data_IF_793901774858
#
_entry.id   IF_793901774858
#
_cell.length_a   1.000
_cell.length_b   1.000
_cell.length_c   1.000
_cell.angle_alpha   90.00
_cell.angle_beta   90.00
_cell.angle_gamma   90.00
#
_symmetry.space_group_name_H-M   'P 1'
#
loop_
_entity.id
_entity.type
_entity.pdbx_description
1 polymer ?
#
# COMPACT_ATOMS: atom_id res chain seq x y z
N UNK A 1 -0.04 12.06 15.98
CA UNK A 1 -1.57 11.52 16.46
C UNK A 1 -1.42 10.25 16.19
N UNK A 2 -1.43 9.36 16.59
CA UNK A 2 -1.36 7.70 16.12
C UNK A 2 -2.96 7.74 15.78
N UNK A 3 -2.81 7.41 14.37
CA UNK A 3 -4.08 6.59 13.32
C UNK A 3 -5.34 7.98 13.47
N UNK A 4 -6.09 7.79 12.42
CA UNK A 4 -7.21 9.07 12.38
C UNK A 4 -8.45 8.57 11.81
N UNK A 5 -9.48 8.43 12.31
CA UNK A 5 -10.31 7.65 12.58
C UNK A 5 -10.99 7.75 10.60
N UNK A 6 -10.56 7.42 9.82
CA UNK A 6 -10.66 6.98 8.48
C UNK A 6 -10.68 5.87 7.53
N UNK A 7 -11.53 6.13 6.90
CA UNK A 7 -11.88 5.11 6.13
C UNK A 7 -11.36 4.68 4.86
N UNK A 8 -10.33 3.74 4.41
CA UNK A 8 -9.93 4.13 2.72
C UNK A 8 -10.40 4.50 1.38
N UNK A 9 -11.85 4.43 1.23
CA UNK A 9 -12.58 4.46 0.29
C UNK A 9 -13.04 6.25 0.44
N UNK A 10 -13.35 6.59 1.55
CA UNK A 10 -13.42 7.95 1.46
C UNK A 10 -12.28 8.85 1.40
N UNK A 11 -10.95 8.18 1.71
CA UNK A 11 -9.43 9.18 1.43
C UNK A 11 -9.60 9.21 -0.22
N UNK A 12 -10.26 7.95 -1.13
CA UNK A 12 -10.07 7.74 -2.47
C UNK A 12 -11.19 8.58 -2.88
N UNK A 13 -12.16 8.89 -2.29
CA UNK A 13 -13.34 9.55 -2.70
C UNK A 13 -13.41 11.16 -2.90
N UNK A 14 -12.73 11.33 -1.81
CA UNK A 14 -12.11 13.22 -1.56
C UNK A 14 -10.98 13.31 -2.47
N UNK A 15 -9.90 12.18 -3.14
CA UNK A 15 -8.98 13.05 -3.83
C UNK A 15 -9.81 12.92 -5.32
N UNK A 16 -10.44 12.16 -5.41
CA UNK A 16 -10.80 12.04 -7.04
C UNK A 16 -11.80 13.15 -6.75
N UNK A 17 -12.24 13.60 -6.02
CA UNK A 17 -13.37 14.63 -6.06
C UNK A 17 -12.81 16.10 -6.66
N UNK A 18 -11.40 16.15 -5.43
CA UNK A 18 -10.78 17.32 -6.12
C UNK A 18 -10.07 17.08 -7.54
N UNK A 19 -9.49 16.43 -7.75
CA UNK A 19 -9.35 16.26 -8.95
C UNK A 19 -9.88 16.83 -10.41
N UNK A 20 -11.48 15.95 -10.42
CA UNK A 20 -12.27 15.99 -11.49
C UNK A 20 -13.07 17.42 -10.84
N UNK A 21 -13.32 18.06 -10.06
CA UNK A 21 -13.68 19.39 -9.46
C UNK A 21 -13.07 20.50 -9.42
N UNK A 22 -11.40 20.22 -9.28
CA UNK A 22 -10.74 21.24 -9.03
C UNK A 22 -10.54 21.49 -7.72
N UNK A 23 -9.73 22.64 -7.20
CA UNK A 23 -9.20 23.17 -6.20
C UNK A 23 -10.36 23.69 -5.37
N UNK A 24 -10.29 23.18 -4.02
CA UNK A 24 -11.66 22.96 -2.98
C UNK A 24 -11.76 23.60 -2.05
N UNK A 25 -12.63 24.39 -1.46
CA UNK A 25 -12.27 25.04 0.26
C UNK A 25 -13.25 23.93 1.04
N UNK A 26 -12.70 24.31 2.64
CA UNK A 26 -13.77 23.12 3.62
C UNK A 26 -15.12 23.78 3.00
N UNK A 27 -15.68 24.39 3.07
CA UNK A 27 -17.31 24.51 2.90
C UNK A 27 -17.91 23.48 1.54
N UNK A 28 -17.27 24.00 0.28
CA UNK A 28 -17.41 23.25 -0.59
C UNK A 28 -17.57 21.58 -0.42
N UNK A 29 -16.40 21.29 -0.18
CA UNK A 29 -16.32 19.99 0.23
C UNK A 29 -16.89 18.96 1.43
N UNK A 30 -17.61 19.99 2.77
CA UNK A 30 -18.49 19.91 3.29
C UNK A 30 -19.44 19.49 2.89
N UNK A 31 -20.00 20.72 1.87
CA UNK A 31 -21.31 20.29 0.94
C UNK A 31 -21.50 18.90 -0.08
N UNK A 32 -19.87 18.55 -0.14
CA UNK A 32 -20.22 17.87 -1.43
C UNK A 32 -20.10 16.38 -0.11
N UNK A 33 -19.95 15.98 0.42
CA UNK A 33 -19.60 15.26 1.25
C UNK A 33 -20.72 14.96 2.58
N UNK A 34 -21.32 16.27 2.52
CA UNK A 34 -22.44 16.70 2.87
C UNK A 34 -23.70 16.37 2.97
N UNK A 35 -24.41 15.73 2.10
CA UNK A 35 -25.45 15.28 1.19
C UNK A 35 -25.64 13.57 2.19
N UNK A 36 -24.79 13.71 2.81
CA UNK A 36 -25.20 12.26 4.18
C UNK A 36 -25.17 12.61 5.57
N UNK A 37 -26.04 14.20 5.39
CA UNK A 37 -26.26 14.78 6.87
C UNK A 37 -27.99 14.63 6.86
N UNK A 38 -28.58 13.46 6.99
CA UNK A 38 -29.44 13.29 7.61
C UNK A 38 -29.21 12.35 8.87
N UNK A 39 -27.43 12.42 9.59
CA UNK A 39 -27.28 11.46 10.47
C UNK A 39 -26.20 12.20 11.08
N UNK A 40 -25.92 13.51 11.67
CA UNK A 40 -25.21 13.78 12.76
C UNK A 40 -23.93 14.57 12.75
N UNK A 41 -22.78 15.39 13.32
CA UNK A 41 -21.70 15.86 13.57
C UNK A 41 -20.42 15.00 13.15
N UNK A 42 -20.60 13.77 12.96
CA UNK A 42 -19.84 12.83 12.69
C UNK A 42 -18.99 12.73 11.08
N UNK A 43 -19.90 13.61 10.09
CA UNK A 43 -19.35 13.42 8.60
C UNK A 43 -18.17 14.40 8.74
N UNK A 44 -18.50 15.77 9.43
CA UNK A 44 -17.46 16.93 8.95
C UNK A 44 -15.94 16.66 9.51
N UNK A 45 -16.02 15.39 10.62
CA UNK A 45 -14.82 14.96 11.70
C UNK A 45 -14.05 14.35 10.70
N UNK A 46 -15.04 13.20 10.07
CA UNK A 46 -14.45 12.51 9.07
C UNK A 46 -14.01 12.71 7.90
N UNK A 47 -14.00 14.37 7.23
CA UNK A 47 -13.84 15.06 6.35
C UNK A 47 -12.59 15.69 6.43
N UNK A 48 -12.58 16.17 7.81
CA UNK A 48 -11.11 16.95 8.55
C UNK A 48 -10.14 16.03 8.61
N UNK A 49 -10.13 14.46 9.08
CA UNK A 49 -9.67 13.72 9.00
C UNK A 49 -8.83 13.16 8.00
N UNK A 50 -9.88 12.72 6.89
CA UNK A 50 -9.23 12.45 5.79
C UNK A 50 -8.29 13.77 4.77
N UNK A 51 -8.73 14.84 5.09
CA UNK A 51 -8.01 15.99 4.26
C UNK A 51 -7.13 16.16 4.78
N UNK A 52 -6.87 16.20 6.31
CA UNK A 52 -5.71 15.80 7.29
C UNK A 52 -4.45 14.85 6.61
N UNK A 53 -5.04 13.31 6.73
CA UNK A 53 -4.48 12.49 6.79
C UNK A 53 -3.76 12.72 4.86
N UNK A 54 -4.52 12.93 4.04
CA UNK A 54 -4.08 13.22 2.43
C UNK A 54 -3.27 14.22 2.44
N UNK A 55 -3.21 15.19 2.83
CA UNK A 55 -2.16 16.73 2.93
C UNK A 55 -0.83 16.00 3.80
N UNK A 56 -1.44 15.48 4.89
CA UNK A 56 0.01 14.64 5.33
C UNK A 56 0.88 13.91 5.05
N UNK A 57 0.36 12.37 3.92
CA UNK A 57 1.05 11.94 2.63
C UNK A 57 1.11 12.64 1.77
N UNK A 58 0.63 13.96 1.89
CA UNK A 58 1.88 14.42 0.53
C UNK A 58 0.79 14.31 -0.89
N UNK A 59 -0.13 14.06 -1.16
CA UNK A 59 -1.05 13.82 -2.08
C UNK A 59 -2.06 14.85 -2.64
N UNK A 60 -2.56 15.10 -1.28
CA UNK A 60 -3.23 16.53 -1.61
C UNK A 60 -2.34 17.52 -1.08
N UNK A 61 -2.49 18.81 -1.54
CA UNK A 61 -1.61 20.12 -1.25
C UNK A 61 -2.78 21.47 -0.98
N UNK A 62 -2.66 22.09 0.55
CA UNK A 62 -3.26 23.41 0.71
C UNK A 62 -3.04 24.68 0.46
N UNK A 63 -3.15 25.33 -0.47
CA UNK A 63 -2.96 26.79 -1.04
C UNK A 63 -3.90 28.41 -0.64
N UNK A 64 -3.43 28.93 0.21
CA UNK A 64 -5.05 29.86 0.59
C UNK A 64 -6.80 29.58 1.10
N UNK A 65 -6.36 28.63 1.79
CA UNK A 65 -7.69 27.64 2.01
C UNK A 65 -8.28 27.08 1.33
N UNK A 66 -7.68 26.53 -0.32
CA UNK A 66 -7.87 25.72 -0.78
C UNK A 66 -7.38 24.62 -1.35
N UNK A 67 -7.97 23.48 -1.48
CA UNK A 67 -6.81 21.83 -1.22
C UNK A 67 -7.05 21.31 -2.92
N UNK A 68 -6.14 20.55 -3.19
CA UNK A 68 -6.40 20.58 -4.91
C UNK A 68 -5.05 19.11 -4.56
N UNK A 69 -5.80 18.05 -5.16
CA UNK A 69 -4.88 16.78 -5.79
C UNK A 69 -3.33 17.17 -6.52
N UNK A 70 -2.62 16.53 -5.94
CA UNK A 70 -1.00 16.56 -6.92
C UNK A 70 -0.66 16.30 -7.65
N UNK A 71 -1.76 15.27 -7.89
CA UNK A 71 -1.65 14.18 -9.42
C UNK A 71 -2.83 13.85 -9.99
N UNK A 72 -2.62 13.75 -11.60
CA UNK A 72 -4.06 13.51 -12.10
C UNK A 72 -3.95 12.38 -13.20
N UNK A 73 -4.88 11.66 -13.69
CA UNK A 73 -5.05 11.04 -14.35
C UNK A 73 -5.49 9.30 -13.38
N UNK A 74 -4.87 9.29 -12.37
CA UNK A 74 -4.93 8.20 -11.68
C UNK A 74 -6.20 6.98 -11.28
N UNK A 75 -6.47 6.25 -11.88
CA UNK A 75 -6.97 4.79 -11.60
C UNK A 75 -7.05 4.82 -9.98
N UNK A 76 -7.93 3.69 -9.29
CA UNK A 76 -7.95 2.89 -8.03
C UNK A 76 -6.81 2.82 -7.54
N UNK A 77 -6.47 1.93 -8.47
CA UNK A 77 -5.47 1.16 -8.68
C UNK A 77 -3.97 2.14 -7.96
N UNK A 78 -3.69 3.10 -8.90
CA UNK A 78 -2.69 4.29 -8.94
C UNK A 78 -3.16 5.18 -8.06
N UNK A 79 -4.13 5.44 -7.19
CA UNK A 79 -4.29 6.26 -5.94
C UNK A 79 -3.44 5.59 -4.86
N UNK A 80 -3.80 3.98 -4.99
CA UNK A 80 -3.18 3.15 -3.33
C UNK A 80 -1.74 3.39 -3.92
N UNK A 81 -1.27 2.59 -4.78
CA UNK A 81 -0.20 2.34 -4.97
C UNK A 81 0.94 4.17 -4.88
N UNK A 82 0.39 5.23 -5.22
CA UNK A 82 0.57 7.12 -5.17
C UNK A 82 0.70 6.87 -3.67
N UNK A 83 -0.41 6.70 -2.68
CA UNK A 83 -0.46 6.65 -1.59
C UNK A 83 0.64 5.95 -0.77
N UNK A 84 0.41 4.64 -1.04
CA UNK A 84 1.69 3.64 -0.67
C UNK A 84 3.27 4.38 -0.63
N UNK A 85 3.80 4.69 -1.57
CA UNK A 85 4.82 5.22 -1.88
C UNK A 85 5.17 6.66 -0.85
N UNK A 86 3.74 7.73 -1.19
CA UNK A 86 4.30 8.24 -0.16
C UNK A 86 4.30 8.23 1.25
N UNK A 87 3.10 7.22 1.75
CA UNK A 87 3.78 6.46 3.24
C UNK A 87 4.41 5.79 3.59
N UNK A 88 5.41 5.52 2.67
CA UNK A 88 6.80 4.99 2.95
C UNK A 88 7.75 6.18 3.38
N UNK A 89 7.86 7.41 2.54
CA UNK A 89 8.64 8.77 2.07
C UNK A 89 8.43 9.42 3.34
N UNK A 90 7.19 8.99 3.74
CA UNK A 90 6.92 9.89 5.15
C UNK A 90 8.22 9.96 6.48
N UNK A 91 8.97 10.99 6.55
CA UNK A 91 9.99 10.91 7.50
C UNK A 91 8.54 11.15 9.21
N UNK A 92 9.44 10.91 10.05
CA UNK A 92 8.75 11.05 11.53
C UNK A 92 8.27 12.55 12.18
N UNK A 93 8.76 13.22 11.33
CA UNK A 93 8.82 15.14 11.77
C UNK A 93 7.68 15.32 10.39
N UNK A 94 6.56 14.36 9.76
CA UNK A 94 5.59 14.92 8.86
C UNK A 94 4.82 15.00 9.35
N UNK A 95 4.02 14.62 10.99
CA UNK A 95 2.81 14.67 11.44
C UNK A 95 1.61 13.19 10.77
N UNK A 96 2.19 13.07 10.07
CA UNK A 96 1.59 11.16 9.62
C UNK A 96 2.99 10.13 10.33
N UNK A 97 1.93 9.53 10.97
CA UNK A 97 2.36 8.23 11.76
C UNK A 97 3.63 7.36 11.00
N UNK A 98 4.72 7.76 11.47
CA UNK A 98 5.64 6.92 10.54
C UNK A 98 5.36 5.45 10.86
N UNK A 99 4.59 4.95 11.89
CA UNK A 99 4.28 3.63 12.27
C UNK A 99 2.92 3.35 11.61
N UNK A 100 2.61 4.14 10.30
CA UNK A 100 0.99 3.32 9.36
C UNK A 100 1.76 1.90 8.80
N UNK A 101 3.03 2.23 8.35
CA UNK A 101 3.29 1.35 7.89
C UNK A 101 4.30 0.56 8.41
N UNK A 102 4.84 1.11 9.50
CA UNK A 102 6.25 0.70 10.37
C UNK A 102 5.33 -0.35 11.08
N UNK A 103 3.94 -0.61 11.58
CA UNK A 103 2.90 -1.84 11.97
C UNK A 103 3.15 -2.53 11.42
N UNK A 104 2.52 -2.60 10.26
CA UNK A 104 2.88 -3.92 9.07
C UNK A 104 3.90 -4.60 8.97
N UNK A 105 5.39 -3.60 9.06
CA UNK A 105 6.23 -4.12 9.22
C UNK A 105 7.11 -4.87 10.05
N UNK A 106 6.27 -4.40 11.61
CA UNK A 106 7.07 -4.54 12.71
C UNK A 106 6.31 -6.05 13.69
N UNK A 107 5.42 -5.89 12.92
CA UNK A 107 3.89 -6.95 13.57
C UNK A 107 3.56 -8.29 12.75
N UNK A 108 4.35 -8.00 11.34
CA UNK A 108 4.04 -9.30 9.97
C UNK A 108 4.98 -9.33 9.45
N UNK A 109 5.36 -8.37 8.87
CA UNK A 109 6.80 -8.40 8.04
C UNK A 109 7.96 -8.87 8.75
N UNK A 110 8.70 -8.32 9.75
CA UNK A 110 9.80 -8.49 10.02
C UNK A 110 10.06 -9.95 10.78
N UNK A 111 8.72 -10.09 11.90
CA UNK A 111 8.61 -11.80 12.07
C UNK A 111 7.92 -12.74 11.17
N UNK A 112 7.54 -12.70 10.14
CA UNK A 112 6.84 -13.01 9.21
C UNK A 112 5.54 -13.81 9.38
N UNK A 113 4.80 -13.21 10.45
CA UNK A 113 3.40 -13.74 10.92
C UNK A 113 2.74 -13.15 9.97
N UNK A 114 1.55 -13.89 9.65
CA UNK A 114 0.39 -13.65 8.66
C UNK A 114 -0.96 -13.46 9.49
N UNK A 115 -1.06 -13.69 10.84
CA UNK A 115 -2.03 -13.43 11.31
C UNK A 115 -1.87 -12.98 12.87
N UNK A 116 -2.56 -11.67 13.36
CA UNK A 116 -2.82 -11.34 14.96
C UNK A 116 -4.23 -10.93 15.45
N UNK A 117 -4.33 -11.44 16.30
CA UNK A 117 -5.28 -11.23 17.00
C UNK A 117 -5.65 -10.44 18.47
N UNK A 118 -6.39 -9.52 18.75
CA UNK A 118 -6.13 -8.60 19.79
C UNK A 118 -5.30 -7.52 19.41
N UNK A 119 -5.05 -7.14 18.38
CA UNK A 119 -4.13 -6.07 17.84
C UNK A 119 -4.14 -4.77 18.87
N UNK A 120 -5.24 -4.23 18.99
CA UNK A 120 -5.08 -3.61 20.36
C UNK A 120 -4.14 -3.28 21.27
N UNK A 121 -4.23 -4.79 21.95
CA UNK A 121 -3.11 -4.56 23.34
C UNK A 121 -1.76 -4.83 22.55
N UNK A 122 -1.65 -5.44 21.29
CA UNK A 122 -0.20 -5.65 20.29
C UNK A 122 -0.12 -4.53 20.57
N UNK A 123 -0.14 -3.35 19.88
CA UNK A 123 -0.01 -2.41 19.54
C UNK A 123 0.32 -1.53 20.34
N UNK A 124 -0.61 -1.31 21.27
CA UNK A 124 -0.38 -1.09 22.81
C UNK A 124 0.79 -1.33 23.95
N UNK A 125 1.37 -2.80 23.09
CA UNK A 125 2.50 -2.69 23.54
C UNK A 125 3.89 -2.38 22.88
N UNK A 126 3.74 -1.87 22.17
CA UNK A 126 5.19 -1.13 21.00
C UNK A 126 5.38 -0.22 22.18
N UNK A 127 6.38 1.07 21.79
CA UNK A 127 6.88 2.13 21.92
C UNK A 127 6.53 2.91 21.18
N UNK A 128 5.47 3.32 21.52
CA UNK A 128 4.45 4.14 20.50
C UNK A 128 4.80 5.92 21.32
N UNK A 129 4.36 7.07 20.01
CA UNK A 129 4.27 8.39 21.11
C UNK A 129 3.17 8.32 21.93
N UNK A 130 2.31 7.26 22.30
CA UNK A 130 0.93 7.34 22.95
C UNK A 130 0.14 6.27 22.52
N UNK A 131 -1.08 5.82 23.89
CA UNK A 131 -1.71 4.91 23.89
C UNK A 131 -2.63 4.78 21.99
N UNK A 132 -2.82 3.76 21.94
CA UNK A 132 -4.09 3.99 20.17
C UNK A 132 -4.95 3.31 20.95
N UNK A 133 -6.22 3.83 20.74
CA UNK A 133 -8.17 3.17 21.04
C UNK A 133 -7.98 2.24 19.91
N UNK A 134 -9.19 1.47 20.86
CA UNK A 134 -9.67 0.37 19.60
C UNK A 134 -10.36 0.97 18.26
N UNK A 135 -10.98 2.53 18.48
CA UNK A 135 -11.60 2.47 17.25
C UNK A 135 -10.21 3.01 16.30
N UNK A 136 -9.34 3.37 16.62
CA UNK A 136 -8.00 3.92 16.04
C UNK A 136 -7.34 2.93 14.99
N UNK A 137 -7.28 2.10 16.29
CA UNK A 137 -6.97 0.42 15.17
C UNK A 137 -8.08 -0.39 14.38
N UNK A 138 -8.63 0.19 14.86
CA UNK A 138 -10.24 -0.61 13.96
C UNK A 138 -9.73 0.72 12.48
N UNK A 139 -9.71 1.48 12.17
CA UNK A 139 -9.54 2.65 11.79
C UNK A 139 -8.32 2.17 10.37
N UNK A 140 -7.48 2.02 10.85
CA UNK A 140 -5.84 1.73 10.63
C UNK A 140 -6.29 0.34 9.94
N UNK A 141 -6.85 -1.06 10.51
CA UNK A 141 -7.11 -2.35 9.81
C UNK A 141 -7.86 -1.79 8.40
N UNK A 142 -8.68 -1.30 8.74
CA UNK A 142 -9.63 -0.07 7.73
C UNK A 142 -9.21 0.00 6.15
N UNK A 143 -8.01 0.84 6.63
CA UNK A 143 -7.26 1.41 5.79
C UNK A 143 -5.95 0.82 5.25
N UNK A 144 -5.81 -0.12 6.27
CA UNK A 144 -4.86 -1.55 5.63
C UNK A 144 -5.18 -2.48 4.77
N UNK A 145 -6.72 -2.87 4.71
CA UNK A 145 -7.20 -3.79 3.83
C UNK A 145 -7.29 -3.10 2.96
N UNK A 146 -8.40 -1.42 2.73
CA UNK A 146 -8.34 -1.29 1.47
C UNK A 146 -7.34 -0.79 0.58
N UNK A 147 -6.29 -0.58 0.63
CA UNK A 147 -5.16 -0.58 0.51
C UNK A 147 -4.34 -1.87 -0.27
N UNK A 148 -5.38 -3.23 -0.25
CA UNK A 148 -4.21 -4.32 -0.77
C UNK A 148 -3.24 -4.71 0.47
N UNK A 149 -3.26 -4.74 1.44
CA UNK A 149 -2.37 -5.29 2.37
C UNK A 149 -2.51 -6.21 3.48
N UNK A 150 -4.38 -7.08 3.66
CA UNK A 150 -4.14 -7.83 4.03
C UNK A 150 -5.82 -7.60 4.30
N UNK A 151 -6.50 -9.01 5.16
CA UNK A 151 -7.79 -9.13 5.36
C UNK A 151 -8.29 -8.83 6.70
N UNK A 152 -9.52 -8.13 6.82
CA UNK A 152 -10.06 -8.13 8.28
C UNK A 152 -10.80 -9.42 8.88
N UNK A 153 -10.53 -9.96 9.87
CA UNK A 153 -11.03 -11.10 10.22
C UNK A 153 -11.31 -11.21 11.80
N UNK A 154 -12.49 -11.83 12.51
CA UNK A 154 -11.81 -12.67 14.17
C UNK A 154 -11.49 -11.30 14.83
N UNK A 155 -12.08 -10.19 14.76
CA UNK A 155 -11.15 -9.22 15.48
C UNK A 155 -10.08 -8.79 15.35
N UNK A 156 -9.11 -9.43 14.20
CA UNK A 156 -7.39 -9.45 14.26
C UNK A 156 -7.62 -9.25 12.29
N UNK A 157 -6.28 -9.01 11.87
CA UNK A 157 -6.08 -8.67 10.85
C UNK A 157 -5.08 -9.99 10.22
N UNK A 158 -5.03 -10.55 9.29
CA UNK A 158 -4.14 -11.25 8.72
C UNK A 158 -3.44 -10.66 7.21
N UNK A 159 -2.30 -10.54 7.26
CA UNK A 159 -1.54 -9.43 6.69
C UNK A 159 -0.75 -10.75 5.17
N UNK A 160 -1.79 -10.23 3.96
CA UNK A 160 -0.86 -10.52 3.05
C UNK A 160 -1.17 -9.71 1.46
N UNK A 161 -0.27 -9.47 1.05
CA UNK A 161 -0.79 -8.32 0.19
C UNK A 161 -1.64 -8.90 -1.15
N UNK A 162 -2.12 -7.90 -1.69
CA UNK A 162 -2.83 -8.12 -3.09
C UNK A 162 -1.90 -8.43 -3.97
N UNK A 163 -2.36 -9.41 -5.02
CA UNK A 163 -1.24 -10.32 -6.00
C UNK A 163 -1.65 -8.89 -7.25
N UNK A 164 -2.75 -8.23 -7.31
CA UNK A 164 -3.23 -7.06 -8.02
C UNK A 164 -2.43 -5.93 -7.96
N UNK A 165 -1.89 -5.94 -6.44
CA UNK A 165 -1.87 -4.43 -6.05
C UNK A 165 -0.11 -4.69 -6.35
N UNK A 166 0.78 -5.86 -6.38
CA UNK A 166 2.22 -6.24 -6.81
C UNK A 166 2.57 -6.11 -8.30
N UNK A 167 1.21 -6.90 -8.66
CA UNK A 167 1.09 -6.56 -10.48
C UNK A 167 1.47 -5.17 -10.82
N UNK A 168 0.70 -4.68 -10.37
CA UNK A 168 0.85 -2.90 -10.47
C UNK A 168 1.83 -2.33 -10.07
N UNK A 169 2.76 -2.45 -8.90
CA UNK A 169 3.94 -2.49 -8.87
C UNK A 169 5.09 -2.60 -9.03
N UNK A 170 4.96 -4.23 -9.76
CA UNK A 170 5.74 -4.37 -10.54
C UNK A 170 5.92 -3.70 -12.04
N UNK A 171 4.35 -3.48 -12.67
CA UNK A 171 4.40 -2.33 -13.71
C UNK A 171 5.02 -1.20 -13.86
N UNK A 172 5.10 -0.83 -12.77
CA UNK A 172 5.67 0.28 -12.52
C UNK A 172 7.14 0.73 -12.32
N UNK A 173 8.24 -0.69 -12.25
CA UNK A 173 9.80 -0.62 -12.61
C UNK A 173 9.78 -0.11 -14.39
N UNK A 174 11.23 0.47 -13.79
CA UNK A 174 11.05 0.38 -15.64
C UNK A 174 11.67 -0.66 -16.36
N UNK A 175 12.20 -1.46 -15.69
CA UNK A 175 13.24 -2.83 -16.06
C UNK A 175 11.90 -3.43 -16.21
N UNK A 176 11.72 -4.41 -17.81
CA UNK A 176 11.17 -5.66 -18.19
C UNK A 176 11.64 -6.81 -17.42
N UNK A 177 12.80 -7.22 -16.62
CA UNK A 177 13.82 -7.80 -16.24
C UNK A 177 14.86 -7.82 -15.60
N UNK A 178 15.03 -8.29 -14.49
CA UNK A 178 16.33 -8.40 -13.99
C UNK A 178 16.49 -9.26 -12.45
N UNK A 179 17.77 -8.84 -11.77
CA UNK A 179 17.62 -9.26 -10.55
C UNK A 179 16.56 -8.67 -9.51
N UNK A 180 16.34 -9.59 -8.85
CA UNK A 180 15.16 -9.78 -7.65
C UNK A 180 15.54 -8.93 -7.09
N UNK A 181 16.53 -8.82 -6.28
CA UNK A 181 16.99 -8.15 -5.08
C UNK A 181 17.21 -6.87 -5.70
N UNK A 182 17.31 -6.83 -6.66
CA UNK A 182 17.49 -4.62 -7.19
C UNK A 182 15.63 -4.47 -7.31
N UNK A 183 14.95 -5.27 -7.72
CA UNK A 183 13.63 -4.81 -7.36
C UNK A 183 13.28 -4.70 -6.04
N UNK A 184 13.61 -5.69 -5.05
CA UNK A 184 13.03 -5.33 -4.37
C UNK A 184 13.60 -4.19 -3.16
N UNK A 185 15.14 -4.20 -3.14
CA UNK A 185 15.52 -3.17 -2.31
C UNK A 185 15.65 -2.05 -3.24
N UNK A 186 15.12 -1.67 -4.68
CA UNK A 186 15.74 -0.11 -5.35
C UNK A 186 14.03 0.14 -5.04
N UNK A 187 12.94 -0.92 -5.78
CA UNK A 187 11.64 -0.64 -6.49
C UNK A 187 10.50 -0.92 -5.22
N UNK A 188 10.49 -2.17 -4.79
CA UNK A 188 8.78 -2.57 -4.59
C UNK A 188 9.53 -1.73 -2.54
N UNK A 189 10.84 -1.58 -2.09
CA UNK A 189 10.81 -0.90 -1.15
C UNK A 189 9.99 0.27 -0.87
N UNK A 190 9.91 1.26 -1.85
CA UNK A 190 9.79 2.71 -1.94
C UNK A 190 7.95 2.34 -1.75
N UNK A 191 7.70 1.47 -1.90
CA UNK A 191 6.24 1.05 -1.77
C UNK A 191 6.00 0.31 -0.30
N UNK A 192 6.20 -1.08 -0.03
CA UNK A 192 5.85 -1.84 0.75
C UNK A 192 6.90 -2.13 1.94
N UNK A 193 6.93 -2.63 2.83
CA UNK A 193 7.69 -3.22 3.46
C UNK A 193 7.74 -5.48 3.11
N UNK A 194 8.92 -5.37 2.79
CA UNK A 194 9.05 -6.97 2.27
C UNK A 194 10.24 -7.65 2.79
N UNK A 195 11.15 -6.83 3.74
CA UNK A 195 11.86 -8.22 4.18
C UNK A 195 11.95 -8.24 5.45
N UNK A 196 11.63 -9.78 6.26
CA UNK A 196 12.21 -10.45 7.42
C UNK A 196 13.20 -9.74 8.29
N UNK A 197 13.24 -10.17 9.54
CA UNK A 197 14.76 -9.93 10.03
C UNK A 197 15.80 -10.51 9.30
N UNK A 198 15.98 -11.86 9.05
CA UNK A 198 17.15 -12.65 8.23
C UNK A 198 17.21 -11.63 7.21
N UNK A 199 16.43 -11.18 6.50
CA UNK A 199 16.76 -10.05 5.08
C UNK A 199 15.97 -11.00 3.70
N UNK A 200 15.28 -12.10 4.35
CA UNK A 200 14.14 -13.00 3.47
C UNK A 200 12.77 -12.33 3.24
N UNK A 201 12.42 -12.64 1.65
CA UNK A 201 11.31 -11.80 1.29
C UNK A 201 10.15 -12.58 2.39
N UNK A 202 9.47 -11.75 2.79
CA UNK A 202 8.21 -12.31 3.89
C UNK A 202 7.01 -13.09 3.14
N UNK A 203 6.60 -14.11 3.73
CA UNK A 203 5.15 -14.80 3.00
C UNK A 203 4.34 -13.69 2.48
N UNK A 204 4.15 -12.61 3.49
CA UNK A 204 3.05 -11.48 2.85
C UNK A 204 3.31 -11.00 1.51
N UNK A 205 4.64 -11.49 0.89
CA UNK A 205 4.94 -11.00 -0.22
C UNK A 205 5.33 -11.80 -1.35
N UNK A 206 5.99 -13.02 -0.59
CA UNK A 206 6.12 -14.53 -1.39
C UNK A 206 4.71 -15.15 -1.85
N UNK A 207 4.04 -15.29 -1.30
CA UNK A 207 2.72 -15.55 -1.53
C UNK A 207 1.76 -15.20 -2.80
N UNK A 208 1.84 -13.91 -2.65
CA UNK A 208 1.69 -13.06 -4.16
C UNK A 208 2.25 -13.28 -5.61
N UNK A 209 3.24 -12.98 -5.18
CA UNK A 209 4.51 -13.38 -5.96
C UNK A 209 4.23 -14.81 -6.91
N UNK A 210 4.16 -15.44 -6.33
CA UNK A 210 3.72 -17.29 -6.29
C UNK A 210 2.41 -17.23 -7.22
N UNK A 211 1.87 -16.45 -7.07
CA UNK A 211 0.19 -16.20 -7.26
C UNK A 211 0.37 -15.52 -9.10
N UNK A 212 0.83 -14.31 -9.18
CA UNK A 212 1.27 -13.96 -10.34
C UNK A 212 2.21 -14.68 -11.31
N UNK A 213 3.19 -15.51 -10.65
CA UNK A 213 4.24 -16.15 -11.38
C UNK A 213 3.07 -17.67 -12.04
N UNK A 214 2.38 -17.87 -11.18
CA UNK A 214 1.18 -19.20 -11.67
C UNK A 214 0.62 -18.85 -12.62
N UNK A 215 0.23 -17.34 -12.27
CA UNK A 215 -0.97 -16.51 -13.47
C UNK A 215 -0.20 -16.45 -14.98
N UNK A 216 1.04 -16.65 -15.18
CA UNK A 216 1.43 -15.95 -16.27
C UNK A 216 2.18 -15.08 -16.02
N UNK A 217 2.00 -13.87 -14.92
CA UNK A 217 1.87 -12.25 -14.72
C UNK A 217 3.69 -12.01 -14.74
N UNK A 218 4.16 -12.89 -13.97
CA UNK A 218 5.20 -12.71 -14.03
C UNK A 218 6.22 -14.30 -14.09
N UNK A 219 8.00 -14.01 -13.76
CA UNK A 219 8.66 -15.50 -14.17
C UNK A 219 9.78 -14.93 -12.66
N UNK A 220 9.51 -16.11 -12.09
CA UNK A 220 10.55 -15.92 -11.05
C UNK A 220 11.33 -17.06 -11.22
N UNK A 221 12.97 -16.88 -11.77
CA UNK A 221 14.04 -18.01 -11.95
C UNK A 221 14.82 -17.58 -10.93
N UNK A 222 15.08 -19.43 -10.68
CA UNK A 222 17.09 -19.44 -10.37
C UNK A 222 17.71 -18.78 -11.10
N UNK A 223 19.29 -18.35 -10.77
CA UNK A 223 19.93 -17.84 -11.85
C UNK A 223 21.32 -18.50 -10.81
N UNK A 224 22.48 -19.29 -11.55
CA UNK A 224 23.30 -19.32 -10.50
C UNK A 224 24.66 -18.80 -10.68
N UNK A 225 25.00 -18.37 -11.49
CA UNK A 225 26.26 -17.94 -11.94
C UNK A 225 26.43 -15.92 -11.28
N UNK A 226 25.24 -15.55 -11.30
CA UNK A 226 25.01 -14.00 -10.35
C UNK A 226 25.34 -13.59 -9.11
N UNK A 227 26.03 -12.52 -8.84
CA UNK A 227 26.44 -12.25 -7.50
C UNK A 227 25.44 -11.28 -6.38
N UNK A 228 23.98 -11.96 -7.10
CA UNK A 228 22.52 -11.16 -6.33
C UNK A 228 22.39 -12.66 -5.15
N UNK A 229 21.53 -11.84 -4.39
CA UNK A 229 21.07 -12.66 -3.28
C UNK A 229 19.56 -13.50 -3.82
N UNK A 230 19.93 -14.96 -3.36
CA UNK A 230 18.89 -15.36 -3.55
C UNK A 230 17.99 -15.78 -2.65
N UNK A 231 16.46 -15.51 -3.39
CA UNK A 231 15.32 -15.92 -2.15
C UNK A 231 13.88 -16.85 -2.14
N UNK A 232 13.36 -17.28 -1.82
CA UNK A 232 12.15 -18.07 -1.33
C UNK A 232 12.79 -19.59 -1.05
N UNK A 233 13.74 -19.65 0.02
CA UNK A 233 14.27 -20.58 0.19
C UNK A 233 15.27 -21.15 -0.54
N UNK A 234 14.49 -23.03 -0.69
CA UNK A 234 14.89 -23.62 -1.90
C UNK A 234 14.96 -23.63 -3.24
N UNK A 235 13.62 -22.53 -3.32
CA UNK A 235 13.77 -22.03 -4.54
C UNK A 235 15.08 -21.50 -5.25
N UNK A 236 15.69 -20.48 -4.60
CA UNK A 236 16.79 -19.96 -4.45
C UNK A 236 17.03 -18.85 -6.17
N UNK A 237 15.37 -18.34 -6.20
CA UNK A 237 15.15 -17.08 -7.03
C UNK A 237 15.88 -15.98 -6.60
N UNK A 238 16.45 -15.44 -8.22
CA UNK A 238 17.74 -14.45 -8.05
C UNK A 238 17.05 -13.58 -9.57
N UNK A 239 15.97 -14.06 -9.89
CA UNK A 239 15.71 -13.19 -11.19
C UNK A 239 13.93 -13.02 -11.21
N UNK A 240 13.44 -12.22 -11.80
CA UNK A 240 12.01 -11.78 -11.99
C UNK A 240 11.80 -10.66 -13.73
N UNK A 241 11.14 -11.89 -14.58
CA UNK A 241 10.75 -10.87 -15.68
C UNK A 241 9.06 -11.05 -15.55
N UNK A 242 8.85 -10.13 -16.19
CA UNK A 242 7.12 -9.43 -16.73
C UNK A 242 7.12 -10.54 -17.52
N UNK A 243 5.62 -11.41 -16.98
CA UNK A 243 4.75 -11.85 -18.31
C UNK A 243 4.50 -11.36 -19.78
N UNK A 244 4.45 -11.52 -20.68
CA UNK A 244 3.54 -10.63 -21.27
C UNK A 244 2.89 -10.57 -21.33
N UNK A 245 2.35 -9.21 -21.30
CA UNK A 245 0.97 -8.43 -21.76
C UNK A 245 0.47 -8.30 -22.58
N UNK A 246 0.28 -9.95 -23.35
CA UNK A 246 -0.66 -10.33 -24.63
C UNK A 246 -0.47 -9.17 -25.60
N UNK A 247 0.38 -8.31 -25.85
CA UNK A 247 0.55 -7.81 -27.32
C UNK A 247 1.75 -8.45 -28.07
N UNK A 248 1.40 -9.76 -28.86
CA UNK A 248 2.04 -10.01 -29.83
C UNK A 248 2.48 -11.28 -29.89
N UNK A 249 1.51 -12.27 -29.73
CA UNK A 249 1.19 -13.51 -29.87
C UNK A 249 1.01 -13.82 -31.84
N UNK A 250 2.25 -13.61 -32.68
CA UNK A 250 1.98 -14.13 -34.17
C UNK A 250 3.85 -15.02 -34.25
N UNK A 251 3.39 -16.25 -35.11
CA UNK A 251 3.68 -17.27 -34.77
C UNK A 251 4.72 -17.79 -34.70
N UNK A 252 5.40 -18.94 -34.54
CA UNK A 252 6.30 -20.16 -35.03
C UNK A 252 5.97 -19.88 -36.49
N UNK A 253 7.16 -19.18 -37.47
CA UNK A 253 7.00 -20.18 -38.62
C UNK A 253 8.29 -21.58 -38.68
N UNK A 254 7.16 -22.71 -37.99
CA UNK A 254 7.44 -23.61 -38.70
C UNK A 254 8.67 -23.63 -40.15
N UNK A 255 9.78 -23.98 -39.87
CA UNK A 255 10.26 -23.94 -41.19
C UNK A 255 9.73 -25.44 -42.07
N UNK A 256 10.06 -25.24 -43.46
CA UNK A 256 10.23 -26.14 -44.83
C UNK A 256 11.54 -25.87 -45.28
#
# INVERSE_FOLDING_TARGET
>A
MLFKTIYGPELESVYFWLERFGPAGRIELADAFGGMVTGGRSSAANLEDALSFLGTAGVITRKRNLYRGRYRGLDSTGFKTTLLRHLRAVKKKNGLDPYFLGLVDILYIKPDTSFHNGLHRLINSLDLPGPCSEEKVNAWRRVVEYLGLGLRGFGGLAVQYDAGLLERIIGEWDDNEGPLQLFLEGHLNRYLPWATIKGEIASAVALPLEQLEATGKIHLMPKQDLPYKGYMGKRKVKWLVRGDTGANSVPEKKGT
#
